data_IF_241142341773
#
_entry.id   IF_241142341773
#
_cell.length_a   1.000
_cell.length_b   1.000
_cell.length_c   1.000
_cell.angle_alpha   90.00
_cell.angle_beta   90.00
_cell.angle_gamma   90.00
#
_symmetry.space_group_name_H-M   'P 1'
#
loop_
_entity.id
_entity.type
_entity.pdbx_description
1 polymer ?
#
# COMPACT_ATOMS: atom_id res chain seq x y z
N UNK A 1 -6.30 3.30 -30.25
CA UNK A 1 -4.47 3.45 -29.43
C UNK A 1 -4.64 4.74 -29.55
N UNK A 2 -4.20 5.51 -28.25
CA UNK A 2 -3.54 7.18 -28.55
C UNK A 2 -5.16 7.98 -29.41
N UNK A 3 -6.41 7.71 -28.73
CA UNK A 3 -7.07 8.19 -29.46
C UNK A 3 -7.44 8.14 -31.06
N UNK A 4 -6.46 7.48 -31.78
CA UNK A 4 -6.66 6.63 -33.26
C UNK A 4 -7.76 5.38 -33.04
N UNK A 5 -8.13 4.87 -34.34
CA UNK A 5 -8.66 3.91 -34.43
C UNK A 5 -7.33 2.63 -34.69
N UNK A 6 -7.63 1.49 -34.28
CA UNK A 6 -6.59 0.36 -33.79
C UNK A 6 -6.93 -0.61 -33.64
N UNK A 7 -6.98 -1.53 -34.82
CA UNK A 7 -7.34 -3.14 -34.75
C UNK A 7 -6.16 -4.17 -33.80
N UNK A 8 -6.55 -4.57 -32.73
CA UNK A 8 -6.00 -5.12 -31.76
C UNK A 8 -6.34 -6.82 -31.86
N UNK A 9 -5.17 -7.46 -31.86
CA UNK A 9 -5.37 -8.94 -31.71
C UNK A 9 -6.88 -9.44 -30.96
N UNK A 10 -7.92 -10.09 -31.27
CA UNK A 10 -9.11 -10.45 -30.62
C UNK A 10 -8.42 -10.99 -29.16
N UNK A 11 -7.64 -11.94 -28.53
CA UNK A 11 -6.81 -12.67 -27.99
C UNK A 11 -6.32 -11.72 -26.96
N UNK A 12 -5.34 -11.18 -27.11
CA UNK A 12 -4.70 -10.28 -26.81
C UNK A 12 -5.51 -8.77 -26.24
N UNK A 13 -6.27 -8.42 -27.02
CA UNK A 13 -7.59 -7.36 -26.37
C UNK A 13 -7.87 -8.14 -25.10
N UNK A 14 -8.72 -8.99 -25.38
CA UNK A 14 -9.86 -9.79 -24.09
C UNK A 14 -8.74 -9.77 -23.09
N UNK A 15 -7.07 -10.73 -23.20
CA UNK A 15 -6.40 -10.94 -22.00
C UNK A 15 -6.13 -9.39 -21.13
N UNK A 16 -5.92 -8.28 -22.14
CA UNK A 16 -5.55 -7.32 -21.18
C UNK A 16 -6.45 -6.86 -20.90
N UNK A 17 -7.74 -6.08 -21.43
CA UNK A 17 -9.17 -5.87 -20.39
C UNK A 17 -9.74 -6.65 -19.13
N UNK A 18 -9.25 -8.32 -19.46
CA UNK A 18 -9.24 -8.76 -18.03
C UNK A 18 -8.40 -8.58 -17.32
N UNK A 19 -7.82 -7.75 -17.41
CA UNK A 19 -6.33 -7.32 -16.63
C UNK A 19 -6.62 -6.24 -16.24
N UNK A 20 -6.98 -5.23 -16.50
CA UNK A 20 -7.22 -3.70 -16.40
C UNK A 20 -7.77 -3.54 -15.31
N UNK A 21 -7.73 -2.86 -14.01
CA UNK A 21 -8.52 -2.56 -12.72
C UNK A 21 -8.05 -1.14 -12.56
N UNK A 22 -8.24 -0.25 -11.84
CA UNK A 22 -8.62 1.16 -11.11
C UNK A 22 -7.34 1.54 -10.11
N UNK A 23 -6.63 2.73 -10.51
CA UNK A 23 -5.77 3.16 -9.33
C UNK A 23 -6.16 3.53 -7.89
N UNK A 24 -7.96 3.66 -7.85
CA UNK A 24 -8.71 4.23 -6.64
C UNK A 24 -8.77 2.84 -5.59
N UNK A 25 -8.02 1.66 -5.97
CA UNK A 25 -7.96 0.42 -4.70
C UNK A 25 -7.14 1.20 -3.98
N UNK A 26 -5.63 1.66 -4.10
CA UNK A 26 -4.69 2.09 -3.23
C UNK A 26 -5.17 2.92 -2.02
N UNK A 27 -5.99 3.78 -2.77
CA UNK A 27 -6.55 4.65 -1.22
C UNK A 27 -7.15 4.19 -0.74
N UNK A 28 -7.84 2.71 -0.65
CA UNK A 28 -9.27 2.60 0.08
C UNK A 28 -8.23 1.45 1.38
N UNK A 29 -7.25 0.62 0.87
CA UNK A 29 -6.13 -0.14 1.25
C UNK A 29 -5.54 0.80 2.18
N UNK A 30 -5.28 1.86 1.69
CA UNK A 30 -4.14 2.54 2.56
C UNK A 30 -5.20 3.20 4.01
N UNK A 31 -6.68 3.95 3.39
CA UNK A 31 -7.04 4.72 4.10
C UNK A 31 -8.10 3.72 5.17
N UNK A 32 -7.86 2.41 5.17
CA UNK A 32 -8.34 1.07 5.96
C UNK A 32 -7.37 0.75 6.75
N UNK A 33 -6.84 0.19 6.05
CA UNK A 33 -5.73 -0.42 6.85
C UNK A 33 -4.15 -0.39 7.02
N UNK A 34 -4.06 1.29 6.61
CA UNK A 34 -2.78 1.68 6.45
C UNK A 34 -1.42 0.92 6.34
N UNK A 35 -2.02 0.20 5.36
CA UNK A 35 -0.89 -1.12 5.26
C UNK A 35 0.55 -0.57 4.41
N UNK A 36 1.52 -1.34 4.94
CA UNK A 36 3.00 -1.58 4.15
C UNK A 36 3.11 -2.17 2.90
N UNK A 37 3.79 -2.00 2.11
CA UNK A 37 4.57 -0.40 1.65
C UNK A 37 3.72 0.47 1.30
N UNK A 38 3.95 1.75 1.83
CA UNK A 38 2.77 2.95 1.53
C UNK A 38 3.72 4.34 1.08
N UNK A 39 3.27 5.46 0.41
CA UNK A 39 3.87 6.65 0.39
C UNK A 39 4.14 7.16 1.38
N UNK A 40 3.46 7.35 2.38
CA UNK A 40 3.30 8.41 3.11
C UNK A 40 4.35 8.04 4.73
N UNK A 41 5.17 6.82 4.04
CA UNK A 41 6.46 6.26 5.19
C UNK A 41 7.77 6.15 4.27
N UNK A 42 8.60 7.61 4.75
CA UNK A 42 9.62 7.76 4.11
C UNK A 42 11.03 7.56 4.68
N UNK A 43 11.06 7.19 5.96
CA UNK A 43 12.09 6.59 6.85
C UNK A 43 11.42 5.20 7.22
N UNK A 44 12.39 4.31 8.36
CA UNK A 44 12.90 3.49 9.46
C UNK A 44 12.04 4.17 10.41
N UNK A 45 12.47 5.84 10.52
CA UNK A 45 11.77 6.44 11.79
C UNK A 45 10.37 6.67 12.17
N UNK A 46 10.03 7.04 10.82
CA UNK A 46 8.57 7.40 9.87
C UNK A 46 7.48 5.85 10.58
N UNK A 47 8.27 4.77 10.07
CA UNK A 47 7.68 3.49 10.36
C UNK A 47 7.26 3.32 11.66
N UNK A 48 8.22 3.11 12.54
CA UNK A 48 8.52 2.81 13.88
C UNK A 48 7.38 3.91 14.27
N UNK A 49 7.39 5.34 14.23
CA UNK A 49 6.31 6.06 14.80
C UNK A 49 4.76 5.44 14.65
N UNK A 50 4.46 5.12 13.08
CA UNK A 50 3.01 4.97 12.43
C UNK A 50 2.77 3.59 13.48
N UNK A 51 3.80 2.45 13.69
CA UNK A 51 3.53 1.49 14.37
C UNK A 51 3.04 1.69 15.25
N UNK A 52 3.87 2.41 16.35
CA UNK A 52 3.15 2.81 17.69
C UNK A 52 2.62 3.78 17.81
N UNK A 53 1.78 4.55 17.02
CA UNK A 53 0.36 5.14 17.04
C UNK A 53 -0.66 4.49 16.80
N UNK A 54 -0.55 3.35 15.95
CA UNK A 54 -1.83 2.33 15.66
C UNK A 54 -1.75 1.29 16.72
N UNK A 55 -0.74 0.80 17.29
CA UNK A 55 -0.61 0.21 18.48
C UNK A 55 -1.27 0.39 19.89
N UNK A 56 -1.36 1.74 20.23
CA UNK A 56 -1.93 2.87 21.06
C UNK A 56 -3.24 2.74 20.87
N UNK A 57 -3.86 3.41 19.58
CA UNK A 57 -4.96 3.28 19.08
C UNK A 57 -5.80 2.45 19.21
N UNK A 58 -5.54 1.37 18.72
CA UNK A 58 -6.34 -0.52 18.47
C UNK A 58 -5.86 -1.40 19.30
N UNK A 59 -4.95 -1.23 20.09
CA UNK A 59 -4.15 -2.16 21.09
C UNK A 59 -3.05 -3.35 20.19
N UNK A 60 -3.85 -3.23 18.88
CA UNK A 60 -3.03 -3.95 17.93
C UNK A 60 -2.52 -3.18 16.74
N UNK A 61 -1.49 -3.92 15.55
CA UNK A 61 -0.94 -3.58 14.80
C UNK A 61 -1.77 -3.86 14.06
N UNK A 62 -3.05 -3.18 13.19
CA UNK A 62 -3.73 -3.95 11.71
C UNK A 62 -3.13 -4.22 10.62
N UNK A 63 -1.88 -3.05 10.48
CA UNK A 63 -0.69 -3.56 9.67
C UNK A 63 0.58 -5.09 9.32
N UNK A 64 -0.08 -5.94 10.41
CA UNK A 64 0.44 -7.09 10.37
C UNK A 64 -0.55 -8.31 10.24
N UNK A 65 -1.95 -7.83 10.82
CA UNK A 65 -2.94 -9.01 10.18
C UNK A 65 -3.69 -8.84 9.54
N UNK A 66 -4.00 -7.89 8.84
CA UNK A 66 -4.67 -7.77 7.53
C UNK A 66 -6.37 -7.48 8.13
N UNK A 67 -6.47 -7.02 9.38
CA UNK A 67 -7.56 -6.93 10.17
C UNK A 67 -7.88 -5.52 9.82
N UNK A 68 -9.21 -5.49 9.76
CA UNK A 68 -9.87 -3.94 9.22
C UNK A 68 -10.18 -3.50 10.59
N UNK A 69 -10.00 -2.06 11.31
CA UNK A 69 -10.75 -1.48 11.94
C UNK A 69 -12.44 -1.91 11.84
N UNK A 70 -13.30 -1.65 12.82
CA UNK A 70 -14.89 -1.70 12.70
C UNK A 70 -15.11 -0.06 11.89
N UNK A 71 -14.86 0.74 12.49
CA UNK A 71 -15.47 1.72 12.26
C UNK A 71 -13.97 3.12 11.76
N UNK A 72 -13.90 3.60 10.75
CA UNK A 72 -13.23 4.55 10.19
C UNK A 72 -13.45 5.75 10.82
N UNK A 73 -12.95 6.77 11.55
CA UNK A 73 -12.86 8.25 11.67
C UNK A 73 -12.07 9.34 10.80
N UNK A 74 -12.72 9.75 10.05
CA UNK A 74 -11.93 10.37 9.36
C UNK A 74 -12.49 12.78 10.40
N UNK A 75 -11.41 13.67 10.21
CA UNK A 75 -11.83 14.52 10.55
C UNK A 75 -11.90 15.62 9.65
N UNK A 76 -12.78 16.25 9.50
CA UNK A 76 -13.36 16.66 8.34
C UNK A 76 -14.04 18.12 9.15
N UNK A 77 -13.66 19.17 8.56
CA UNK A 77 -14.08 20.57 9.07
C UNK A 77 -14.71 20.74 10.45
N UNK A 78 -13.77 20.22 11.38
CA UNK A 78 -14.21 20.07 12.80
C UNK A 78 -15.06 19.33 13.01
N UNK A 79 -15.38 18.00 12.04
CA UNK A 79 -16.54 17.12 12.78
C UNK A 79 -16.05 15.80 12.48
N UNK A 80 -16.45 14.95 13.25
CA UNK A 80 -16.09 13.53 13.06
C UNK A 80 -16.92 12.76 12.14
N UNK A 81 -16.45 12.09 10.79
CA UNK A 81 -17.29 11.56 10.04
C UNK A 81 -16.55 10.25 10.23
N UNK A 82 -17.83 9.08 10.61
CA UNK A 82 -17.35 7.86 11.35
C UNK A 82 -17.52 7.04 9.78
N UNK A 83 -17.11 6.13 9.22
CA UNK A 83 -17.57 5.09 8.14
C UNK A 83 -17.03 3.90 8.50
N UNK A 84 -18.08 3.26 7.96
CA UNK A 84 -18.39 1.64 8.39
C UNK A 84 -16.84 1.34 7.09
N UNK A 85 -15.75 0.09 7.39
CA UNK A 85 -14.89 -0.55 6.71
C UNK A 85 -15.03 -1.01 5.86
N UNK A 86 -16.02 -2.24 5.99
CA UNK A 86 -16.96 -3.20 5.23
C UNK A 86 -17.54 -1.98 4.12
N UNK A 87 -18.39 -1.69 3.83
CA UNK A 87 -18.77 -0.46 3.09
C UNK A 87 -17.67 0.54 2.33
N UNK A 88 -16.70 0.88 2.80
CA UNK A 88 -15.85 1.07 1.81
C UNK A 88 -15.02 0.38 0.86
N UNK A 89 -14.53 -1.08 1.79
CA UNK A 89 -13.87 -2.23 1.27
C UNK A 89 -14.96 -2.93 -0.11
N UNK A 90 -16.17 -2.82 -0.10
CA UNK A 90 -17.36 -2.78 -0.75
C UNK A 90 -17.46 -2.33 -2.37
N UNK A 91 -16.48 -1.21 -2.33
CA UNK A 91 -16.14 -0.29 -3.54
C UNK A 91 -14.35 -1.43 -4.28
N UNK A 92 -14.05 -2.09 -3.81
CA UNK A 92 -12.94 -2.29 -4.25
C UNK A 92 -13.47 -3.28 -5.62
N UNK A 93 -13.02 -3.30 -6.44
CA UNK A 93 -13.24 -4.56 -7.45
C UNK A 93 -11.62 -4.59 -8.68
N UNK A 94 -11.53 -6.77 -7.66
CA UNK A 94 -10.00 -7.15 -8.26
C UNK A 94 -8.89 -6.47 -6.90
N UNK A 95 -8.08 -7.26 -7.48
CA UNK A 95 -6.42 -6.50 -6.89
C UNK A 95 -5.59 -5.49 -6.86
N UNK A 96 -5.93 -5.15 -8.06
CA UNK A 96 -4.47 -4.30 -8.69
C UNK A 96 -4.72 -3.37 -7.40
N UNK A 97 -3.17 -2.79 -6.93
CA UNK A 97 -2.58 -1.67 -6.49
C UNK A 97 -1.92 -0.54 -7.28
N UNK A 98 -1.65 0.48 -6.57
CA UNK A 98 -0.85 1.16 -6.77
C UNK A 98 0.91 1.00 -6.34
N UNK A 99 1.92 0.86 -6.72
CA UNK A 99 3.11 0.58 -6.29
C UNK A 99 3.56 1.67 -5.84
N UNK A 100 3.91 1.62 -4.60
CA UNK A 100 4.49 2.78 -3.98
C UNK A 100 5.70 2.91 -4.51
N UNK A 101 6.55 3.97 -4.53
CA UNK A 101 7.50 4.66 -5.14
C UNK A 101 8.75 5.33 -3.83
N UNK A 102 7.76 5.89 -2.81
CA UNK A 102 8.33 7.07 -2.14
C UNK A 102 8.19 6.29 -0.80
N UNK A 103 8.05 4.77 -0.67
CA UNK A 103 8.52 4.15 0.04
C UNK A 103 10.01 4.44 0.91
N UNK A 104 10.51 4.66 1.90
CA UNK A 104 11.84 4.63 3.05
C UNK A 104 12.51 4.93 1.67
N UNK A 105 12.22 6.20 0.84
CA UNK A 105 12.93 6.90 0.05
C UNK A 105 14.26 7.48 0.79
N UNK A 106 13.94 8.07 1.72
CA UNK A 106 14.68 8.85 3.25
C UNK A 106 15.77 7.73 3.88
N UNK A 107 15.95 6.71 3.28
CA UNK A 107 16.53 5.97 3.45
C UNK A 107 17.82 5.61 2.82
N UNK A 108 19.09 6.22 2.81
CA UNK A 108 20.05 6.16 1.76
C UNK A 108 20.65 4.94 1.76
N UNK A 109 20.26 3.23 2.38
CA UNK A 109 20.73 2.10 1.70
C UNK A 109 19.72 1.29 2.13
N UNK A 110 18.67 0.39 1.66
CA UNK A 110 18.11 -0.44 2.50
C UNK A 110 18.23 -2.00 2.40
N UNK A 111 19.79 -2.19 2.02
CA UNK A 111 20.64 -3.56 1.77
C UNK A 111 21.24 -3.57 3.49
N UNK A 112 21.05 -4.63 4.12
CA UNK A 112 21.25 -5.03 4.99
C UNK A 112 23.07 -3.96 5.97
N UNK A 113 23.16 -3.43 6.83
CA UNK A 113 24.07 -3.15 7.00
C UNK A 113 25.12 -3.84 7.46
N UNK A 114 26.55 -3.27 6.46
CA UNK A 114 27.70 -4.08 6.82
C UNK A 114 28.14 -3.70 8.42
N UNK A 115 27.41 -4.63 9.21
CA UNK A 115 28.34 -4.62 10.76
C UNK A 115 29.22 -5.89 11.00
N UNK A 116 30.43 -5.44 11.24
CA UNK A 116 31.73 -6.39 10.80
C UNK A 116 31.58 -7.97 11.08
N UNK A 117 30.16 -7.98 11.58
CA UNK A 117 30.23 -9.45 12.36
C UNK A 117 29.46 -10.94 11.77
N UNK A 118 28.31 -10.32 10.72
CA UNK A 118 27.13 -11.40 10.23
C UNK A 118 26.34 -11.21 8.87
N UNK A 119 26.58 -11.99 8.01
CA UNK A 119 25.48 -12.48 6.62
C UNK A 119 26.10 -11.53 5.77
N UNK A 120 27.21 -12.35 4.84
CA UNK A 120 28.11 -12.17 3.77
C UNK A 120 26.95 -13.20 2.25
N UNK A 121 25.48 -12.89 2.28
CA UNK A 121 24.81 -13.31 1.16
C UNK A 121 25.89 -12.33 -0.15
N UNK A 122 26.19 -13.05 -1.52
CA UNK A 122 26.55 -11.94 -2.59
C UNK A 122 25.50 -11.45 -2.43
N UNK A 123 25.83 -10.26 -3.61
CA UNK A 123 24.79 -9.53 -3.96
C UNK A 123 23.65 -9.97 -5.18
N UNK A 124 24.53 -11.22 -6.04
CA UNK A 124 23.82 -11.78 -6.80
C UNK A 124 22.88 -12.70 -6.23
N UNK A 125 22.84 -13.19 -5.15
CA UNK A 125 21.68 -13.67 -4.49
C UNK A 125 20.09 -12.70 -4.62
N UNK A 126 20.69 -11.31 -4.75
CA UNK A 126 19.07 -10.53 -5.01
C UNK A 126 18.80 -9.73 -6.20
N UNK A 127 20.19 -9.75 -7.22
CA UNK A 127 20.35 -9.07 -8.26
C UNK A 127 19.48 -9.89 -9.27
#
# INVERSE_FOLDING_TARGET
MDGSQWKAGKFSISLRLSLWTEESHTRIYHDVFSCIPNDTIHSRYALRQSINHWKQKLGHTTIDLGVAPEKLEFHENGEVITIDAETKLKSVRGQLVSFPLEFMRQEDDLRPMFNEGEFYTSSQVFH
#
